data_IF_894086360667
#
_entry.id   IF_894086360667
#
_cell.length_a   1.000
_cell.length_b   1.000
_cell.length_c   1.000
_cell.angle_alpha   90.00
_cell.angle_beta   90.00
_cell.angle_gamma   90.00
#
_symmetry.space_group_name_H-M   'P 1'
#
loop_
_entity.id
_entity.type
_entity.pdbx_description
1 polymer ?
#
# COMPACT_ATOMS: atom_id res chain seq x y z
N UNK A 1 7.16 35.87 13.85
CA UNK A 1 6.48 35.06 12.99
C UNK A 1 6.59 34.35 11.47
N UNK A 2 7.81 33.00 12.02
CA UNK A 2 7.73 32.22 10.68
C UNK A 2 6.96 31.83 10.26
N UNK A 3 6.65 32.04 8.65
CA UNK A 3 5.62 30.98 8.49
C UNK A 3 5.73 29.16 7.74
N UNK A 4 4.41 28.69 7.90
CA UNK A 4 5.02 27.10 8.33
C UNK A 4 5.80 26.66 7.23
N UNK A 5 5.91 27.15 6.31
CA UNK A 5 6.76 26.36 4.97
C UNK A 5 8.43 26.44 5.31
N UNK A 6 8.74 27.23 6.20
CA UNK A 6 10.09 27.13 6.85
C UNK A 6 10.37 26.26 8.05
N UNK A 7 9.33 26.21 9.18
CA UNK A 7 9.88 24.92 9.88
C UNK A 7 10.25 23.62 9.67
N UNK A 8 9.27 23.29 8.17
CA UNK A 8 9.45 22.06 7.92
C UNK A 8 10.96 21.61 7.07
N UNK A 9 11.66 22.76 6.30
CA UNK A 9 12.71 22.79 5.84
C UNK A 9 14.15 22.58 6.86
N UNK A 10 13.52 23.12 7.93
CA UNK A 10 14.71 22.87 9.10
C UNK A 10 14.65 21.56 9.86
N UNK A 11 13.91 21.05 9.83
CA UNK A 11 13.76 19.52 10.23
C UNK A 11 13.95 18.79 9.25
N UNK A 12 13.94 18.71 8.11
CA UNK A 12 14.37 17.86 7.38
C UNK A 12 15.82 18.19 6.87
N UNK A 13 16.29 19.48 7.11
CA UNK A 13 18.34 19.23 7.16
C UNK A 13 18.80 18.15 8.07
N UNK A 14 18.09 18.14 9.87
CA UNK A 14 18.79 18.10 10.84
C UNK A 14 18.67 16.58 10.06
N UNK A 15 17.67 15.66 10.27
CA UNK A 15 17.40 13.77 10.05
C UNK A 15 18.10 13.34 8.80
N UNK A 16 18.74 14.16 8.17
CA UNK A 16 19.85 13.30 6.76
C UNK A 16 20.78 13.27 7.60
N UNK A 17 21.73 14.61 8.69
CA UNK A 17 22.89 14.06 8.98
C UNK A 17 23.57 13.26 9.62
N UNK A 18 22.36 12.39 10.58
CA UNK A 18 22.52 11.40 11.31
C UNK A 18 22.51 10.18 10.62
N UNK A 19 22.41 9.47 9.36
CA UNK A 19 22.02 7.99 8.94
C UNK A 19 23.21 7.67 7.63
N UNK A 20 24.74 6.94 8.67
CA UNK A 20 25.58 6.28 7.57
C UNK A 20 24.78 5.86 6.31
N UNK A 21 25.11 6.63 5.68
CA UNK A 21 25.30 5.61 3.87
C UNK A 21 24.98 4.48 3.75
N UNK A 22 23.82 4.24 3.42
CA UNK A 22 23.73 3.00 3.05
C UNK A 22 21.76 2.69 2.01
N UNK A 23 22.29 2.90 1.11
CA UNK A 23 20.78 2.71 0.02
C UNK A 23 19.08 2.48 0.45
N UNK A 24 19.06 3.24 0.73
CA UNK A 24 17.55 3.74 1.21
C UNK A 24 17.10 5.10 0.76
N UNK A 25 16.69 5.28 -0.51
CA UNK A 25 16.50 6.68 -0.68
C UNK A 25 14.60 6.47 -1.03
N UNK A 26 14.43 6.86 0.56
CA UNK A 26 12.61 6.34 0.92
C UNK A 26 12.66 7.98 0.39
N UNK A 27 12.06 8.14 -0.94
CA UNK A 27 11.19 9.16 -1.01
C UNK A 27 9.60 8.99 -0.34
N UNK A 28 9.74 9.90 0.77
CA UNK A 28 8.74 10.25 1.75
C UNK A 28 7.99 11.79 0.87
N UNK A 29 7.24 11.37 -0.32
CA UNK A 29 6.68 12.15 -0.36
C UNK A 29 5.24 12.37 0.05
N UNK A 30 4.79 13.00 1.39
CA UNK A 30 3.54 13.10 2.04
C UNK A 30 2.69 14.88 1.38
N UNK A 31 2.09 14.53 0.10
CA UNK A 31 1.22 15.41 -1.00
C UNK A 31 -0.50 15.09 0.16
N UNK A 32 -0.06 15.63 1.06
CA UNK A 32 -2.09 16.48 1.62
C UNK A 32 -2.73 17.35 0.84
N UNK A 33 -3.31 16.57 -0.54
CA UNK A 33 -3.92 17.55 -1.34
C UNK A 33 -5.80 17.74 -0.11
N UNK A 34 -5.47 19.26 -0.38
CA UNK A 34 -6.77 20.05 0.63
C UNK A 34 -7.63 20.48 -0.48
N UNK A 35 -7.98 19.72 -1.25
CA UNK A 35 -9.65 20.41 -2.29
C UNK A 35 -10.14 19.03 -2.28
N UNK A 36 -11.08 18.65 -1.12
CA UNK A 36 -12.56 17.90 -1.17
C UNK A 36 -11.97 16.19 -1.56
N UNK A 37 -10.90 15.54 -1.50
CA UNK A 37 -10.58 14.65 -1.26
C UNK A 37 -9.43 14.01 -0.25
N UNK A 38 -9.49 13.02 0.11
CA UNK A 38 -8.55 12.34 0.69
C UNK A 38 -7.35 12.11 0.06
N UNK A 39 -6.00 12.58 0.11
CA UNK A 39 -4.91 12.05 -0.77
C UNK A 39 -4.76 10.73 -0.99
N UNK A 40 -3.89 10.12 -1.72
CA UNK A 40 -3.33 8.27 -1.57
C UNK A 40 -1.82 8.68 -1.19
N UNK A 41 -2.29 8.26 0.03
CA UNK A 41 -0.15 8.37 0.88
C UNK A 41 0.32 7.08 0.12
N UNK A 42 0.95 7.27 -0.72
CA UNK A 42 1.66 5.91 -1.41
C UNK A 42 3.17 6.26 -1.74
N UNK A 43 3.51 5.39 -1.59
CA UNK A 43 5.26 5.45 -1.07
C UNK A 43 5.72 4.08 -2.11
N UNK A 44 6.48 4.85 -2.94
CA UNK A 44 7.09 4.00 -3.89
C UNK A 44 8.93 3.71 -3.74
N UNK A 45 8.74 1.91 -3.69
CA UNK A 45 10.40 1.63 -3.34
C UNK A 45 10.98 1.20 -4.57
N UNK A 46 12.64 1.50 -4.54
CA UNK A 46 13.13 0.93 -5.84
C UNK A 46 13.79 -0.73 -5.46
N UNK A 47 13.65 -0.94 -3.81
CA UNK A 47 14.56 -1.94 -3.49
C UNK A 47 13.50 -3.19 -3.05
N UNK A 48 12.14 -2.76 -3.51
CA UNK A 48 11.22 -4.29 -3.49
C UNK A 48 11.38 -5.33 -4.52
N UNK A 49 12.45 -4.83 -5.78
CA UNK A 49 11.87 -5.87 -6.90
C UNK A 49 10.69 -5.77 -7.43
N UNK A 50 9.11 -5.55 -7.03
CA UNK A 50 8.39 -5.33 -7.43
C UNK A 50 8.16 -4.25 -8.48
N UNK A 51 7.42 -4.30 -9.46
CA UNK A 51 7.36 -3.27 -10.36
C UNK A 51 6.00 -2.26 -9.49
N UNK A 52 6.35 -1.24 -10.16
CA UNK A 52 5.74 0.30 -9.16
C UNK A 52 4.10 -0.06 -9.59
N UNK A 53 3.48 -0.26 -10.61
CA UNK A 53 2.34 -0.83 -10.77
C UNK A 53 1.88 -1.79 -9.87
N UNK A 54 2.09 -2.75 -10.16
CA UNK A 54 1.99 -3.18 -8.66
C UNK A 54 2.33 -2.85 -7.19
N UNK A 55 3.25 -1.82 -6.59
CA UNK A 55 3.56 -1.58 -5.55
C UNK A 55 2.15 -0.62 -5.21
N UNK A 56 1.68 0.11 -6.40
CA UNK A 56 0.09 1.25 -6.19
C UNK A 56 -0.72 0.26 -6.00
N UNK A 57 -1.04 -0.97 -6.81
CA UNK A 57 -2.40 -1.87 -6.51
C UNK A 57 -2.53 -2.36 -5.12
N UNK A 58 -1.26 -2.43 -4.41
CA UNK A 58 -1.42 -3.01 -2.96
C UNK A 58 -1.35 -2.44 -1.96
N UNK A 59 -1.08 -1.00 -2.23
CA UNK A 59 -1.03 -0.19 -1.24
C UNK A 59 -2.61 0.62 -1.43
N UNK A 60 -3.28 0.55 -2.58
CA UNK A 60 -4.38 0.91 -3.05
C UNK A 60 -5.67 -0.02 -2.13
N UNK A 61 -5.69 -1.29 -2.46
CA UNK A 61 -5.81 -2.06 -2.15
C UNK A 61 -5.91 -2.39 -0.47
N UNK A 62 -4.89 -2.18 0.10
CA UNK A 62 -4.60 -2.35 1.64
C UNK A 62 -5.26 -0.82 2.46
N UNK A 63 -5.21 -0.10 1.52
CA UNK A 63 -6.61 1.19 2.24
C UNK A 63 -7.46 0.67 1.82
N UNK A 64 -8.47 0.40 1.20
CA UNK A 64 -9.40 0.20 1.23
C UNK A 64 -9.85 -1.19 2.40
N UNK A 65 -8.93 -2.16 2.46
CA UNK A 65 -8.88 -2.90 3.28
C UNK A 65 -9.33 -2.91 4.69
N UNK A 66 -8.38 -1.70 4.94
CA UNK A 66 -8.74 -1.43 6.56
C UNK A 66 -9.29 -0.44 6.56
N UNK A 67 -10.23 0.35 5.66
CA UNK A 67 -11.12 1.12 5.97
C UNK A 67 -10.32 2.81 5.86
N UNK A 68 -9.31 3.01 5.78
CA UNK A 68 -8.29 4.42 5.46
C UNK A 68 -9.51 4.73 4.28
N UNK A 69 -9.76 4.13 2.85
CA UNK A 69 -10.54 4.55 1.85
C UNK A 69 -11.65 3.63 2.27
N UNK A 70 -13.23 4.65 1.92
CA UNK A 70 -14.32 3.66 1.92
C UNK A 70 -15.08 3.84 0.49
N UNK A 71 -15.88 2.96 0.40
CA UNK A 71 -16.36 3.04 -0.59
C UNK A 71 -17.21 4.48 -1.11
N UNK A 72 -17.07 4.56 -1.99
CA UNK A 72 -17.79 5.51 -3.02
C UNK A 72 -16.64 6.79 -2.80
N UNK A 73 -15.23 6.72 -2.35
CA UNK A 73 -14.57 8.16 -1.97
C UNK A 73 -13.89 7.97 -3.19
N UNK A 74 -13.63 9.22 -3.47
CA UNK A 74 -13.31 9.31 -5.12
C UNK A 74 -11.83 9.26 -4.91
N UNK A 75 -11.22 8.77 -5.75
CA UNK A 75 -9.48 8.40 -6.07
C UNK A 75 -9.01 9.97 -6.96
N UNK A 76 -7.97 10.18 -6.56
CA UNK A 76 -6.84 10.80 -7.78
C UNK A 76 -7.00 10.29 -8.97
N UNK A 77 -7.15 11.65 -10.02
CA UNK A 77 -7.20 11.10 -11.46
C UNK A 77 -5.49 10.81 -11.72
N UNK A 78 -6.08 10.16 -12.62
CA UNK A 78 -4.19 9.17 -12.96
C UNK A 78 -3.10 9.68 -13.29
N UNK A 79 -3.72 11.12 -14.13
CA UNK A 79 -2.60 12.23 -14.38
C UNK A 79 -2.02 13.17 -12.63
N UNK A 80 -2.87 13.23 -12.11
CA UNK A 80 -2.77 13.91 -10.62
C UNK A 80 -1.33 12.83 -10.11
N UNK A 81 -2.11 11.69 -9.74
CA UNK A 81 -1.49 10.93 -8.62
C UNK A 81 -0.13 10.55 -9.60
N UNK A 82 -0.09 10.29 -10.99
CA UNK A 82 1.47 10.12 -11.63
C UNK A 82 2.37 11.16 -11.35
N UNK A 83 1.59 12.65 -11.14
CA UNK A 83 2.15 13.69 -10.73
C UNK A 83 3.09 13.69 -9.22
N UNK A 84 2.10 13.00 -8.48
CA UNK A 84 2.11 13.03 -6.78
C UNK A 84 3.69 12.47 -6.52
N UNK A 85 3.19 11.17 -7.03
CA UNK A 85 4.54 9.81 -6.98
C UNK A 85 5.56 10.14 -8.12
N UNK A 86 5.80 10.91 -8.64
CA UNK A 86 6.77 11.16 -9.99
C UNK A 86 6.76 10.11 -10.53
N UNK A 87 6.09 9.62 -11.18
CA UNK A 87 6.17 8.15 -12.08
C UNK A 87 5.00 8.33 -13.39
N UNK A 88 5.36 7.58 -14.49
CA UNK A 88 4.56 7.57 -15.73
C UNK A 88 2.90 7.90 -15.43
N UNK A 89 2.69 8.36 -16.37
CA UNK A 89 0.89 8.61 -16.23
C UNK A 89 0.62 6.77 -16.70
N UNK A 90 1.26 6.30 -17.76
CA UNK A 90 1.18 4.76 -18.38
C UNK A 90 0.93 3.54 -16.94
N UNK A 91 2.33 3.85 -16.13
CA UNK A 91 2.15 2.88 -14.93
C UNK A 91 1.39 3.29 -14.40
N UNK A 92 0.75 4.50 -13.59
CA UNK A 92 -0.77 4.50 -12.79
C UNK A 92 -1.99 4.19 -13.56
N UNK A 93 -1.91 4.14 -14.99
CA UNK A 93 -3.26 4.21 -15.79
C UNK A 93 -3.21 2.21 -15.23
N UNK A 94 -1.97 1.63 -15.34
CA UNK A 94 -1.61 0.16 -15.49
C UNK A 94 -2.30 -0.42 -14.22
N UNK A 95 -2.00 0.49 -12.98
CA UNK A 95 -2.57 0.13 -11.51
C UNK A 95 -3.76 0.14 -11.17
N UNK A 96 -4.29 1.41 -12.08
CA UNK A 96 -5.85 1.91 -11.74
C UNK A 96 -6.68 0.87 -13.31
N UNK A 97 -6.42 -0.12 -14.21
CA UNK A 97 -6.98 -1.04 -14.96
C UNK A 97 -7.01 -2.37 -14.07
N UNK A 98 -5.81 -2.56 -13.04
CA UNK A 98 -5.84 -3.94 -12.58
C UNK A 98 -6.78 -3.55 -11.58
N UNK A 99 -6.64 -2.41 -10.65
CA UNK A 99 -7.70 -2.25 -9.08
C UNK A 99 -9.01 -2.48 -9.98
N UNK A 100 -9.41 -1.57 -10.75
CA UNK A 100 -10.53 -2.22 -11.99
C UNK A 100 -10.83 -3.39 -12.30
N UNK A 101 -10.12 -3.89 -12.75
CA UNK A 101 -10.64 -5.55 -12.99
C UNK A 101 -10.83 -6.29 -12.19
N UNK A 102 -10.40 -6.26 -10.88
CA UNK A 102 -10.20 -6.64 -10.07
C UNK A 102 -11.51 -6.07 -8.99
N UNK A 103 -11.92 -5.48 -9.29
CA UNK A 103 -13.05 -4.50 -8.66
C UNK A 103 -13.11 -3.24 -7.45
N UNK A 104 -11.97 -3.19 -6.87
CA UNK A 104 -11.52 -2.23 -6.12
C UNK A 104 -11.92 -0.77 -6.11
N UNK A 105 -12.01 -0.31 -7.35
CA UNK A 105 -12.58 0.78 -8.07
C UNK A 105 -13.31 0.66 -9.15
N UNK A 106 -13.95 1.97 -9.49
CA UNK A 106 -15.03 2.09 -10.72
C UNK A 106 -14.68 3.42 -11.31
N UNK A 107 -14.48 3.35 -12.17
CA UNK A 107 -14.33 4.79 -13.43
C UNK A 107 -15.51 4.89 -14.02
N UNK A 108 -15.67 6.53 -13.94
CA UNK A 108 -16.89 7.09 -14.63
C UNK A 108 -16.64 7.86 -15.52
N UNK A 109 -16.99 7.67 -16.94
CA UNK A 109 -16.39 8.78 -17.30
C UNK A 109 -17.43 10.49 -17.49
N UNK A 110 -16.06 11.36 -17.01
CA UNK A 110 -16.31 12.38 -16.54
C UNK A 110 -16.91 12.64 -15.31
N UNK A 111 -16.69 11.75 -14.36
CA UNK A 111 -16.76 11.99 -13.04
C UNK A 111 -15.49 11.74 -12.57
N UNK A 112 -14.87 10.85 -13.39
CA UNK A 112 -13.19 10.20 -12.25
C UNK A 112 -13.60 8.50 -11.80
N UNK A 113 -12.55 8.54 -10.82
CA UNK A 113 -12.54 7.00 -10.47
C UNK A 113 -13.03 7.15 -8.95
N UNK A 114 -13.85 6.31 -8.69
CA UNK A 114 -14.15 6.35 -7.16
C UNK A 114 -14.05 4.74 -6.47
N UNK A 115 -13.53 4.58 -5.18
CA UNK A 115 -13.53 3.00 -4.26
C UNK A 115 -14.99 2.50 -4.42
N UNK A 116 -14.96 1.37 -5.38
CA UNK A 116 -16.14 0.56 -5.23
C UNK A 116 -16.92 0.08 -4.18
N UNK A 117 -18.24 -0.11 -4.16
CA UNK A 117 -18.92 -0.89 -2.60
C UNK A 117 -18.63 -2.29 -3.18
N UNK A 118 -18.50 -3.28 -3.56
CA UNK A 118 -19.51 -4.70 -4.41
C UNK A 118 -17.92 -5.12 -4.32
N UNK A 119 -16.58 -5.43 -3.26
CA UNK A 119 -15.86 -6.00 -3.45
C UNK A 119 -14.54 -6.37 -1.78
N UNK A 120 -14.68 -5.46 -0.84
CA UNK A 120 -13.95 -5.39 0.42
C UNK A 120 -14.58 -6.64 1.40
N UNK A 121 -15.80 -7.29 1.09
CA UNK A 121 -16.01 -8.51 1.81
C UNK A 121 -15.39 -9.81 0.95
N UNK A 122 -15.72 -10.04 -0.53
CA UNK A 122 -14.98 -11.40 -1.21
C UNK A 122 -13.47 -10.96 -1.60
N UNK A 123 -12.70 -9.82 -0.80
CA UNK A 123 -11.40 -9.80 -1.22
C UNK A 123 -10.80 -10.30 0.87
N UNK A 124 -11.49 -10.15 1.34
CA UNK A 124 -11.05 -10.27 2.77
C UNK A 124 -11.10 -11.91 2.92
N UNK A 125 -12.08 -12.20 2.33
CA UNK A 125 -12.23 -14.27 2.16
C UNK A 125 -11.29 -14.81 1.27
N UNK A 126 -11.21 -13.80 0.54
CA UNK A 126 -9.75 -14.26 -0.40
C UNK A 126 -8.33 -14.37 0.29
N UNK A 127 -8.37 -13.02 0.91
CA UNK A 127 -6.86 -13.10 1.53
C UNK A 127 -6.88 -14.19 2.68
N UNK A 128 -8.03 -14.34 3.48
CA UNK A 128 -8.54 -15.30 4.47
C UNK A 128 -7.90 -16.89 3.76
N UNK A 129 -8.79 -16.94 2.46
CA UNK A 129 -8.84 -18.28 2.31
C UNK A 129 -6.81 -18.67 1.69
N UNK A 130 -6.74 -17.27 0.67
CA UNK A 130 -4.71 -17.92 0.84
C UNK A 130 -3.97 -18.24 2.20
N UNK A 131 -4.19 -17.53 3.13
CA UNK A 131 -3.77 -17.77 4.34
C UNK A 131 -3.96 -18.85 4.61
N UNK A 132 -5.29 -19.56 5.08
CA UNK A 132 -5.08 -20.61 5.61
C UNK A 132 -4.67 -21.76 5.00
N UNK A 133 -4.40 -21.71 3.06
CA UNK A 133 -3.63 -22.73 2.10
C UNK A 133 -2.24 -22.74 2.77
N UNK A 134 -1.39 -21.14 3.05
CA UNK A 134 0.21 -21.07 3.17
C UNK A 134 0.02 -22.01 5.09
N UNK A 135 -0.72 -21.49 5.89
CA UNK A 135 -1.27 -22.70 7.21
C UNK A 135 -0.70 -23.82 7.21
N UNK A 136 -2.10 -24.08 6.34
CA UNK A 136 -1.99 -25.78 6.40
C UNK A 136 -0.81 -26.19 5.49
N UNK A 137 -0.36 -25.71 4.49
CA UNK A 137 1.15 -26.21 4.36
C UNK A 137 2.14 -26.87 4.79
N UNK A 138 2.03 -25.11 6.13
CA UNK A 138 3.14 -25.18 7.13
C UNK A 138 3.26 -26.15 8.51
N UNK A 139 1.67 -26.47 8.96
CA UNK A 139 1.12 -27.32 9.32
C UNK A 139 1.53 -28.96 8.64
N UNK A 140 1.57 -29.12 7.28
CA UNK A 140 1.90 -30.38 7.04
C UNK A 140 3.26 -30.94 6.98
N UNK A 141 4.22 -29.74 7.31
CA UNK A 141 5.65 -29.98 6.80
C UNK A 141 6.13 -29.74 8.31
N UNK A 142 5.45 -29.29 9.26
CA UNK A 142 5.95 -29.73 10.59
C UNK A 142 5.13 -31.20 11.18
N UNK A 143 4.42 -31.71 10.77
CA UNK A 143 3.55 -32.65 11.07
C UNK A 143 5.10 -33.79 10.29
N UNK A 144 5.52 -34.00 9.14
CA UNK A 144 6.51 -34.35 8.54
C UNK A 144 7.81 -34.17 9.09
N UNK A 145 8.29 -33.16 9.88
CA UNK A 145 9.38 -32.69 10.47
C UNK A 145 9.65 -33.10 11.60
N UNK A 146 8.21 -33.51 12.35
CA UNK A 146 7.50 -33.14 13.82
C UNK A 146 8.65 -32.32 14.49
N UNK A 147 7.89 -31.01 13.92
CA UNK A 147 7.85 -29.56 14.83
C UNK A 147 6.83 -29.60 15.18
N UNK A 148 6.74 -29.44 16.69
CA UNK A 148 5.92 -28.45 17.63
C UNK A 148 4.90 -27.52 16.79
N UNK A 149 3.84 -27.87 17.14
CA UNK A 149 2.64 -26.81 17.09
C UNK A 149 3.42 -25.75 18.29
N UNK A 150 3.91 -26.08 18.91
CA UNK A 150 4.30 -24.37 19.70
C UNK A 150 5.27 -23.25 19.28
N UNK A 151 6.13 -24.61 18.18
CA UNK A 151 7.29 -23.62 17.62
C UNK A 151 6.73 -23.71 16.74
N UNK A 152 6.00 -23.69 15.62
CA UNK A 152 5.17 -23.32 14.45
C UNK A 152 4.01 -21.88 15.07
N UNK A 153 3.54 -22.15 15.98
CA UNK A 153 2.85 -20.72 16.61
C UNK A 153 4.08 -19.67 17.18
N UNK A 154 4.92 -20.05 17.72
CA UNK A 154 6.21 -18.68 18.22
C UNK A 154 6.58 -18.51 16.60
N UNK A 155 7.29 -19.22 15.51
CA UNK A 155 7.59 -19.20 14.05
C UNK A 155 6.28 -17.89 13.63
N UNK A 156 5.32 -18.49 13.74
CA UNK A 156 3.96 -17.25 13.05
C UNK A 156 3.92 -16.20 13.82
N UNK A 157 3.95 -16.10 15.44
CA UNK A 157 4.29 -14.87 16.02
C UNK A 157 5.05 -13.65 15.43
N UNK A 158 6.63 -14.50 15.50
CA UNK A 158 7.83 -13.81 15.16
C UNK A 158 7.36 -13.37 14.08
N UNK A 159 6.98 -13.90 13.05
CA UNK A 159 7.03 -13.23 11.70
C UNK A 159 5.61 -12.34 11.74
N UNK A 160 4.84 -12.66 12.13
CA UNK A 160 3.40 -11.37 12.39
C UNK A 160 4.10 -10.00 13.27
N UNK A 161 5.37 -10.36 13.76
CA UNK A 161 5.34 -9.08 14.72
C UNK A 161 6.64 -8.12 13.92
N UNK A 162 7.48 -8.77 13.45
CA UNK A 162 8.50 -8.28 12.43
C UNK A 162 8.11 -6.72 11.33
N UNK A 163 6.99 -7.01 11.13
CA UNK A 163 6.48 -5.68 10.23
C UNK A 163 5.90 -4.33 11.11
N UNK A 164 5.89 -4.47 12.12
CA UNK A 164 5.73 -3.50 13.05
C UNK A 164 6.60 -2.58 13.21
#
# INVERSE_FOLDING_TARGET
>A
RLGNGQRCKLEWKNSVENTRQADIMYIYNKYTWTEGGRGLDIVISSNTGKPIYEQITTQVKAMIISGELKAGDAIPSMRALAKSIHVSVITVQRAYEELQRDGFIETTVGRGSFVSAQNKEFYQEEQQRIAEEHLQIAAEIGRANRISLEKLTELLALFYLEDE
#
